data_IF_350782613457
#
_entry.id   IF_350782613457
#
_cell.length_a   1.000
_cell.length_b   1.000
_cell.length_c   1.000
_cell.angle_alpha   90.00
_cell.angle_beta   90.00
_cell.angle_gamma   90.00
#
_symmetry.space_group_name_H-M   'P 1'
#
loop_
_entity.id
_entity.type
_entity.pdbx_description
1 polymer ?
#
# COMPACT_ATOMS: atom_id res chain seq x y z
N UNK A 1 -15.31 4.06 27.24
CA UNK A 1 -14.77 4.09 25.88
C UNK A 1 -13.37 3.36 25.42
N UNK A 2 -12.87 2.39 25.16
CA UNK A 2 -11.83 1.54 25.03
C UNK A 2 -11.08 2.82 24.27
N UNK A 3 -10.09 3.33 24.98
CA UNK A 3 -9.24 4.29 24.25
C UNK A 3 -7.93 3.04 23.43
N UNK A 4 -8.48 2.99 22.46
CA UNK A 4 -7.25 1.89 21.17
C UNK A 4 -7.02 2.61 20.03
N UNK A 5 -5.21 2.91 20.57
CA UNK A 5 -4.74 4.02 19.23
C UNK A 5 -4.52 3.44 18.53
N UNK A 6 -4.45 1.70 17.73
CA UNK A 6 -4.68 1.40 16.46
C UNK A 6 -6.01 -0.26 16.36
N UNK A 7 -7.26 0.39 15.20
CA UNK A 7 -8.03 -0.33 14.97
C UNK A 7 -7.27 -1.44 14.56
N UNK A 8 -6.99 -2.58 14.86
CA UNK A 8 -6.53 -4.07 13.45
C UNK A 8 -7.46 -4.70 13.09
N UNK A 9 -7.79 -4.71 11.58
CA UNK A 9 -8.89 -5.47 10.93
C UNK A 9 -8.12 -6.99 9.88
N UNK A 10 -8.67 -8.03 9.74
CA UNK A 10 -9.70 -8.27 10.76
C UNK A 10 -9.36 -8.72 12.34
N UNK A 11 -10.07 -8.88 13.11
CA UNK A 11 -10.08 -10.04 14.45
C UNK A 11 -9.49 -11.02 14.45
N UNK A 12 -9.89 -11.68 13.17
CA UNK A 12 -9.49 -13.32 13.07
C UNK A 12 -8.98 -13.34 11.46
N UNK A 13 -7.80 -13.41 11.47
CA UNK A 13 -7.11 -14.02 9.92
C UNK A 13 -7.43 -14.80 9.56
N UNK A 14 -8.01 -14.44 8.27
CA UNK A 14 -8.14 -16.01 7.28
C UNK A 14 -7.07 -16.45 6.72
N UNK A 15 -6.25 -17.57 7.28
CA UNK A 15 -5.40 -17.94 5.99
C UNK A 15 -5.72 -19.14 5.20
N UNK A 16 -5.72 -18.94 4.12
CA UNK A 16 -5.65 -20.27 3.20
C UNK A 16 -4.92 -21.00 3.43
N UNK A 17 -5.12 -22.23 3.50
CA UNK A 17 -3.99 -23.68 3.43
C UNK A 17 -4.13 -24.54 2.40
N UNK A 18 -3.11 -24.79 1.87
CA UNK A 18 -2.72 -25.49 1.30
C UNK A 18 -1.39 -26.44 1.12
N UNK A 19 -1.09 -27.73 0.63
CA UNK A 19 -0.05 -28.43 0.88
C UNK A 19 0.89 -27.89 -0.17
N UNK A 20 2.22 -27.61 0.25
CA UNK A 20 3.49 -27.45 -0.42
C UNK A 20 3.13 -25.69 -1.06
N UNK A 21 2.16 -25.38 -1.04
CA UNK A 21 1.89 -23.87 -1.18
C UNK A 21 2.10 -23.26 -0.38
N UNK A 22 3.04 -21.64 -1.20
CA UNK A 22 3.05 -20.35 -0.24
C UNK A 22 1.93 -19.48 -0.02
N UNK A 23 1.27 -19.49 1.73
CA UNK A 23 -0.58 -18.76 1.13
C UNK A 23 -0.20 -17.24 1.85
N UNK A 24 -0.94 -16.54 1.47
CA UNK A 24 -0.75 -14.95 2.76
C UNK A 24 -2.02 -14.33 2.94
N UNK A 25 -2.63 -13.65 3.26
CA UNK A 25 -3.10 -12.90 3.88
C UNK A 25 -2.83 -11.41 4.43
N UNK A 26 -3.79 -10.18 4.65
CA UNK A 26 -3.86 -9.09 5.02
C UNK A 26 -4.38 -8.86 5.99
N UNK A 27 -3.26 -7.96 6.93
CA UNK A 27 -3.61 -7.21 8.10
C UNK A 27 -3.83 -5.79 7.55
N UNK A 28 -4.65 -5.14 8.41
CA UNK A 28 -4.94 -3.51 8.36
C UNK A 28 -4.56 -3.10 10.22
N UNK A 29 -4.22 -2.24 9.77
CA UNK A 29 -3.92 -1.08 10.98
C UNK A 29 -4.18 0.57 10.39
N UNK A 30 -5.27 0.90 11.15
CA UNK A 30 -5.79 1.75 11.58
C UNK A 30 -5.45 2.62 12.48
N UNK A 31 -5.26 3.67 12.46
CA UNK A 31 -4.56 4.98 13.12
C UNK A 31 -5.63 5.96 13.72
N UNK A 32 -6.65 5.52 14.91
CA UNK A 32 -7.58 7.00 15.23
C UNK A 32 -7.46 7.96 16.23
N UNK A 33 -5.83 8.01 16.15
CA UNK A 33 -5.17 9.08 17.13
C UNK A 33 -4.54 10.20 15.95
N UNK A 34 -4.67 11.57 16.27
CA UNK A 34 -3.93 12.41 15.93
C UNK A 34 -2.16 12.44 15.83
N UNK A 35 -1.85 11.52 16.59
CA UNK A 35 -0.20 11.08 17.01
C UNK A 35 0.43 9.80 15.52
N UNK A 36 1.38 10.27 15.60
CA UNK A 36 2.21 8.89 15.01
C UNK A 36 2.11 7.85 15.82
N UNK A 37 1.67 6.54 15.24
CA UNK A 37 1.88 5.27 16.66
C UNK A 37 2.73 3.99 15.27
N UNK A 38 3.81 4.00 16.48
CA UNK A 38 4.36 2.92 16.24
C UNK A 38 3.89 1.36 16.38
N UNK A 39 4.53 0.27 15.60
CA UNK A 39 3.80 -0.95 15.79
C UNK A 39 4.89 -1.76 15.90
N UNK A 40 4.71 -3.23 16.30
CA UNK A 40 5.68 -4.07 16.05
C UNK A 40 4.46 -5.14 16.60
N UNK A 41 4.76 -6.47 15.41
CA UNK A 41 4.04 -7.67 14.89
C UNK A 41 4.64 -8.55 15.29
N UNK A 42 4.80 -9.56 16.84
CA UNK A 42 4.96 -10.52 17.06
C UNK A 42 4.14 -11.96 16.86
N UNK A 43 4.33 -12.74 16.66
CA UNK A 43 3.80 -13.88 16.57
C UNK A 43 4.38 -15.51 17.14
N UNK A 44 3.61 -16.65 17.50
CA UNK A 44 3.69 -18.06 18.26
C UNK A 44 4.50 -18.80 17.40
N UNK A 45 4.11 -18.39 16.36
CA UNK A 45 4.96 -19.36 15.45
C UNK A 45 5.61 -18.84 13.70
N UNK A 46 6.98 -17.86 14.58
CA UNK A 46 7.82 -17.05 13.52
C UNK A 46 8.56 -18.17 12.41
N UNK A 47 8.81 -19.07 12.82
CA UNK A 47 9.29 -20.37 11.70
C UNK A 47 8.13 -20.65 10.51
N UNK A 48 7.07 -20.39 10.74
CA UNK A 48 5.67 -20.45 9.67
C UNK A 48 5.30 -19.55 9.17
N UNK A 49 5.75 -18.11 9.46
CA UNK A 49 4.89 -17.04 9.33
C UNK A 49 6.09 -16.34 8.90
N UNK A 50 6.31 -15.13 7.50
CA UNK A 50 6.98 -14.00 7.41
C UNK A 50 6.03 -12.85 7.83
N UNK A 51 6.16 -11.88 8.24
CA UNK A 51 5.24 -10.70 8.45
C UNK A 51 6.21 -9.52 7.61
N UNK A 52 5.40 -8.26 6.92
CA UNK A 52 5.73 -7.79 5.69
C UNK A 52 4.77 -6.67 5.89
N UNK A 53 5.18 -5.24 6.38
CA UNK A 53 6.75 -5.26 7.90
C UNK A 53 6.31 -5.26 8.74
N UNK A 54 7.17 -5.82 9.63
CA UNK A 54 7.03 -6.38 10.87
C UNK A 54 7.29 -5.29 12.40
N UNK A 55 7.26 -3.97 11.69
CA UNK A 55 7.44 -3.01 12.94
C UNK A 55 7.38 -2.04 11.81
N UNK A 56 6.83 -0.87 12.16
CA UNK A 56 6.44 0.56 10.99
C UNK A 56 5.95 1.54 11.78
N UNK A 57 5.43 2.54 11.57
CA UNK A 57 4.85 3.63 11.99
C UNK A 57 3.50 3.66 11.24
N UNK A 58 2.01 3.93 11.40
CA UNK A 58 1.29 4.49 11.12
C UNK A 58 0.76 5.62 11.04
N UNK A 59 0.83 6.75 10.28
CA UNK A 59 0.80 8.01 10.06
C UNK A 59 -0.79 8.75 10.90
N UNK A 60 -0.53 9.22 11.64
CA UNK A 60 -2.39 10.14 12.03
C UNK A 60 -3.36 9.93 11.19
N UNK A 61 -4.42 9.57 11.61
CA UNK A 61 -5.57 9.15 10.72
C UNK A 61 -5.61 8.39 10.17
N UNK A 62 -4.34 7.81 9.24
CA UNK A 62 -4.29 6.64 8.40
C UNK A 62 -3.87 5.32 8.44
N UNK A 63 -4.20 4.70 7.43
CA UNK A 63 -3.81 3.17 7.52
C UNK A 63 -2.62 2.39 6.89
N UNK A 64 -2.47 1.11 7.56
CA UNK A 64 -1.31 0.58 6.43
C UNK A 64 -1.71 -0.98 6.60
N UNK A 65 -1.24 -1.02 5.73
CA UNK A 65 -1.50 -2.86 5.43
C UNK A 65 -0.11 -3.47 5.64
N UNK A 66 -0.38 -4.46 6.25
CA UNK A 66 0.58 -5.79 6.68
C UNK A 66 0.11 -7.12 5.98
N UNK A 67 0.84 -7.52 5.37
CA UNK A 67 1.00 -9.06 4.54
C UNK A 67 1.46 -10.06 5.07
N UNK A 68 0.99 -11.01 5.72
CA UNK A 68 1.36 -11.77 6.23
C UNK A 68 1.37 -12.80 5.15
N UNK A 69 2.68 -13.57 5.14
CA UNK A 69 3.00 -15.20 4.38
C UNK A 69 2.98 -16.55 5.38
N UNK A 70 2.11 -17.53 5.02
CA UNK A 70 2.69 -18.68 5.52
C UNK A 70 3.36 -19.63 4.92
N UNK A 71 4.56 -20.33 5.38
CA UNK A 71 5.71 -20.87 4.83
C UNK A 71 4.68 -22.05 3.81
N UNK A 72 5.02 -22.65 3.13
CA UNK A 72 4.47 -23.92 2.32
C UNK A 72 4.80 -25.10 3.09
N UNK A 73 3.98 -25.46 3.84
CA UNK A 73 3.22 -26.60 4.72
C UNK A 73 2.99 -28.38 3.98
N UNK A 74 3.85 -28.72 4.70
CA UNK A 74 4.91 -29.88 4.25
C UNK A 74 3.94 -31.35 4.75
N UNK A 75 3.09 -30.71 5.79
CA UNK A 75 1.97 -32.03 6.43
C UNK A 75 1.10 -31.39 6.81
N UNK A 76 -0.27 -31.68 7.04
CA UNK A 76 -1.46 -30.80 7.31
C UNK A 76 -1.24 -31.46 9.31
N UNK A 77 -1.87 -30.41 9.89
CA UNK A 77 -1.75 -30.82 11.26
C UNK A 77 -2.68 -31.52 11.51
N UNK A 78 -2.51 -32.33 12.35
CA UNK A 78 -3.12 -34.19 12.93
C UNK A 78 -4.21 -33.21 13.52
N UNK A 79 -4.84 -32.33 14.03
CA UNK A 79 -5.92 -31.87 14.50
C UNK A 79 -6.51 -30.67 13.73
N UNK A 80 -6.12 -30.69 12.48
CA UNK A 80 -6.59 -29.27 11.67
C UNK A 80 -7.09 -28.00 12.43
N UNK A 81 -6.40 -27.90 13.55
CA UNK A 81 -7.01 -26.94 14.28
C UNK A 81 -5.40 -25.63 14.61
N UNK A 82 -5.66 -24.69 13.78
CA UNK A 82 -4.79 -23.73 13.63
C UNK A 82 -4.75 -23.10 15.28
N UNK A 83 -3.80 -22.84 16.14
CA UNK A 83 -3.62 -22.53 17.42
C UNK A 83 -2.81 -20.91 17.19
N UNK A 84 -1.82 -20.69 15.83
CA UNK A 84 -1.71 -19.78 16.26
C UNK A 84 -1.80 -18.58 16.30
N UNK A 85 -0.93 -17.49 16.73
CA UNK A 85 -1.64 -16.01 17.04
C UNK A 85 -0.53 -14.93 16.91
N UNK A 86 -1.03 -13.63 16.29
CA UNK A 86 -0.11 -12.82 16.04
C UNK A 86 -0.55 -11.78 16.98
N UNK A 87 0.34 -10.80 17.71
CA UNK A 87 0.48 -9.66 18.99
C UNK A 87 0.58 -8.54 18.33
N UNK A 88 -0.20 -7.75 17.55
CA UNK A 88 0.35 -5.87 17.62
C UNK A 88 0.65 -5.66 18.64
N UNK A 89 1.60 -5.32 18.87
CA UNK A 89 2.15 -4.08 20.16
C UNK A 89 1.72 -2.60 19.32
N UNK A 90 1.70 -1.83 20.13
CA UNK A 90 1.60 -0.66 19.53
C UNK A 90 1.41 0.62 20.73
N UNK A 91 2.61 1.67 20.44
CA UNK A 91 2.59 3.17 21.15
C UNK A 91 2.76 4.27 20.02
N UNK A 92 2.20 5.76 21.14
CA UNK A 92 1.96 6.54 20.23
C UNK A 92 3.66 7.18 20.45
N UNK A 93 4.09 7.95 19.56
CA UNK A 93 5.18 8.52 19.15
C UNK A 93 5.50 9.85 19.13
N UNK A 94 6.21 10.70 19.80
CA UNK A 94 6.28 11.85 19.47
C UNK A 94 7.57 12.46 18.48
N UNK A 95 7.52 13.45 17.63
CA UNK A 95 8.35 13.58 17.01
C UNK A 95 9.04 12.72 15.77
N UNK A 96 9.89 12.61 15.18
CA UNK A 96 10.92 11.92 14.38
C UNK A 96 11.63 10.91 14.88
N UNK A 97 11.33 10.20 15.47
CA UNK A 97 11.99 9.20 16.25
C UNK A 97 12.15 7.56 15.42
N UNK A 98 13.43 7.33 14.78
CA UNK A 98 13.44 5.87 14.58
C UNK A 98 12.98 4.98 15.45
N UNK A 99 12.57 3.72 15.04
CA UNK A 99 12.00 2.40 15.79
C UNK A 99 12.97 1.83 16.36
N UNK A 100 13.00 2.46 17.80
CA UNK A 100 14.19 1.56 19.22
C UNK A 100 13.23 0.49 19.94
N UNK A 101 14.39 -0.32 20.31
CA UNK A 101 13.99 -1.72 20.34
C UNK A 101 13.28 -1.66 21.80
N UNK A 102 13.89 -0.57 23.00
CA UNK A 102 13.32 -0.15 24.08
C UNK A 102 11.91 0.51 23.69
N UNK A 103 11.33 0.81 22.31
CA UNK A 103 9.53 1.72 22.70
C UNK A 103 9.35 0.55 22.80
N UNK A 104 8.88 -0.41 23.04
CA UNK A 104 8.03 -1.67 23.12
C UNK A 104 8.36 -2.28 24.65
N UNK A 105 9.41 -1.67 25.39
CA UNK A 105 9.58 -2.14 26.76
C UNK A 105 8.88 -1.78 27.66
N UNK A 106 7.83 -2.51 29.00
CA UNK A 106 6.93 -1.83 29.94
C UNK A 106 7.66 -1.15 30.81
N UNK A 107 7.25 0.08 30.97
CA UNK A 107 8.07 1.00 32.19
C UNK A 107 6.68 1.85 32.53
N UNK A 108 7.09 2.20 33.62
CA UNK A 108 6.29 3.49 34.16
C UNK A 108 6.01 4.77 33.39
N UNK A 109 4.50 4.92 33.25
CA UNK A 109 4.27 6.06 32.09
C UNK A 109 4.43 6.08 30.61
N UNK A 110 4.66 4.54 30.32
CA UNK A 110 4.54 4.39 29.11
C UNK A 110 3.46 3.11 28.17
N UNK A 111 2.67 4.05 27.69
CA UNK A 111 1.76 3.35 26.95
C UNK A 111 1.88 2.74 25.82
N UNK A 112 1.67 1.17 26.41
CA UNK A 112 1.74 0.29 25.00
C UNK A 112 0.35 -0.80 25.39
N UNK A 113 0.02 -0.84 24.36
CA UNK A 113 -1.63 -1.00 23.85
C UNK A 113 -0.69 -2.88 22.80
N UNK A 114 -1.88 -3.94 23.45
CA UNK A 114 -1.43 -5.32 22.44
C UNK A 114 -3.11 -5.81 22.12
N UNK A 115 -2.80 -5.97 20.65
CA UNK A 115 -3.84 -6.86 20.00
C UNK A 115 -4.02 -7.93 20.18
N UNK A 116 -4.63 -9.06 19.76
CA UNK A 116 -4.05 -10.48 19.83
C UNK A 116 -5.52 -10.75 18.39
N UNK A 117 -4.37 -11.37 17.77
CA UNK A 117 -5.19 -11.66 16.29
C UNK A 117 -5.22 -13.02 16.27
N UNK A 118 -6.22 -14.36 15.93
CA UNK A 118 -5.90 -15.40 15.96
C UNK A 118 -5.82 -15.99 14.19
N UNK A 119 -5.17 -17.20 14.00
CA UNK A 119 -5.24 -17.54 12.60
C UNK A 119 -6.03 -18.61 12.60
N UNK A 120 -6.79 -18.66 11.81
CA UNK A 120 -7.94 -19.83 11.57
C UNK A 120 -7.79 -20.29 9.55
N UNK A 121 -7.48 -21.42 9.35
CA UNK A 121 -7.23 -22.02 8.53
C UNK A 121 -8.13 -22.21 7.31
N UNK A 122 -8.45 -21.93 6.59
CA UNK A 122 -9.83 -21.73 5.33
C UNK A 122 -9.02 -22.73 3.79
N UNK A 123 -9.77 -23.50 3.45
CA UNK A 123 -9.36 -23.82 2.63
C UNK A 123 -9.15 -22.89 1.29
N UNK A 124 -8.30 -23.23 0.75
CA UNK A 124 -7.48 -22.32 -0.78
C UNK A 124 -8.43 -22.19 -2.06
N UNK A 125 -9.13 -23.47 -2.33
CA UNK A 125 -10.46 -23.39 -3.28
C UNK A 125 -12.05 -24.12 -2.34
N UNK A 126 -12.52 -22.66 -1.63
CA UNK A 126 -13.95 -23.27 -1.71
C UNK A 126 -14.38 -24.00 -2.91
N UNK A 127 -15.40 -24.92 -2.46
CA UNK A 127 -16.09 -25.58 -4.20
C UNK A 127 -17.04 -24.33 -5.30
N UNK A 128 -16.75 -23.93 -6.05
CA UNK A 128 -17.56 -23.41 -6.85
C UNK A 128 -18.64 -24.18 -6.86
N UNK A 129 -19.94 -22.70 -6.39
CA UNK A 129 -21.18 -23.36 -6.61
C UNK A 129 -21.03 -23.96 -7.94
N UNK A 130 -21.67 -25.27 -8.38
CA UNK A 130 -22.17 -25.82 -9.29
C UNK A 130 -23.43 -25.40 -9.87
N UNK A 131 -23.58 -24.38 -10.53
CA UNK A 131 -25.18 -24.21 -11.33
C UNK A 131 -25.74 -26.06 -11.30
N UNK A 132 -27.00 -26.07 -10.59
CA UNK A 132 -27.74 -27.06 -10.90
C UNK A 132 -27.81 -27.28 -12.24
N UNK A 133 -27.31 -27.58 -12.81
CA UNK A 133 -28.03 -27.56 -14.90
C UNK A 133 -28.89 -28.73 -14.81
N UNK A 134 -30.53 -28.55 -15.09
CA UNK A 134 -30.87 -28.69 -15.53
C UNK A 134 -31.14 -29.91 -16.66
N UNK A 135 -31.37 -31.01 -17.11
CA UNK A 135 -30.85 -31.73 -18.00
C UNK A 135 -31.65 -31.36 -19.42
N UNK A 136 -30.67 -31.22 -20.38
CA UNK A 136 -31.79 -30.97 -21.80
C UNK A 136 -30.50 -31.44 -22.59
N UNK A 137 -30.88 -32.43 -23.53
CA UNK A 137 -30.16 -33.13 -24.78
C UNK A 137 -29.90 -32.20 -25.76
N UNK A 138 -29.23 -32.85 -26.36
CA UNK A 138 -28.40 -32.69 -27.91
C UNK A 138 -28.43 -31.97 -28.78
N UNK A 139 -27.33 -32.76 -29.13
CA UNK A 139 -26.01 -32.12 -31.03
C UNK A 139 -25.24 -30.96 -30.91
N UNK A 140 -24.03 -31.03 -31.53
CA UNK A 140 -23.48 -30.58 -32.52
C UNK A 140 -22.14 -30.02 -32.23
N UNK A 141 -20.86 -30.29 -32.90
CA UNK A 141 -19.56 -29.62 -33.39
C UNK A 141 -19.56 -28.19 -33.42
N UNK A 142 -18.47 -27.35 -33.55
CA UNK A 142 -17.93 -26.66 -33.44
C UNK A 142 -16.87 -26.29 -32.75
N UNK A 143 -15.55 -26.31 -33.60
CA UNK A 143 -13.83 -26.61 -33.29
C UNK A 143 -13.87 -24.34 -32.75
N UNK A 144 -12.74 -25.26 -31.68
CA UNK A 144 -11.49 -24.67 -31.28
C UNK A 144 -11.92 -22.93 -31.05
N UNK A 145 -11.65 -22.36 -29.55
CA UNK A 145 -11.14 -21.41 -29.67
C UNK A 145 -10.23 -21.18 -28.44
N UNK A 146 -9.26 -20.89 -28.88
CA UNK A 146 -8.30 -19.88 -27.63
C UNK A 146 -8.03 -20.27 -26.71
N UNK A 147 -7.24 -21.43 -26.47
CA UNK A 147 -6.45 -21.82 -24.79
C UNK A 147 -5.61 -19.91 -24.83
N UNK A 148 -6.87 -18.99 -24.02
CA UNK A 148 -5.54 -18.20 -23.28
C UNK A 148 -6.04 -19.15 -21.77
N UNK A 149 -4.63 -19.77 -21.69
CA UNK A 149 -4.00 -20.07 -20.21
C UNK A 149 -4.36 -19.40 -18.97
N UNK A 150 -5.59 -18.60 -18.04
CA UNK A 150 -5.78 -17.55 -17.22
C UNK A 150 -4.22 -17.97 -16.21
N UNK A 151 -3.21 -17.17 -15.76
CA UNK A 151 -2.69 -18.16 -14.67
C UNK A 151 -3.41 -17.78 -13.66
N UNK A 152 -3.70 -19.14 -13.08
CA UNK A 152 -4.15 -19.05 -11.78
C UNK A 152 -3.80 -18.19 -10.47
N UNK A 153 -3.68 -17.00 -11.04
CA UNK A 153 -3.61 -16.10 -9.79
C UNK A 153 -3.67 -16.79 -8.57
N UNK A 154 -2.53 -16.82 -7.57
CA UNK A 154 -2.40 -17.23 -6.78
C UNK A 154 -3.19 -16.00 -5.61
N UNK A 155 -4.09 -16.34 -4.66
CA UNK A 155 -4.60 -15.67 -3.71
C UNK A 155 -3.81 -14.82 -3.24
N UNK A 156 -2.34 -15.51 -2.88
CA UNK A 156 -1.18 -15.05 -2.12
C UNK A 156 -0.87 -13.35 -2.85
N UNK A 157 -0.43 -13.39 -4.47
CA UNK A 157 -0.06 -12.09 -5.38
C UNK A 157 -1.68 -11.08 -5.20
N UNK A 158 -2.93 -11.18 -4.76
CA UNK A 158 -4.18 -10.71 -4.27
C UNK A 158 -3.62 -9.64 -3.28
N UNK A 159 -3.22 -10.11 -2.21
CA UNK A 159 -2.89 -9.04 -1.00
C UNK A 159 -1.75 -8.23 -1.50
N UNK A 160 -0.76 -8.39 -1.56
CA UNK A 160 0.57 -7.85 -1.90
C UNK A 160 0.13 -6.85 -3.35
N UNK A 161 0.06 -7.02 -4.37
CA UNK A 161 -1.01 -6.23 -5.56
C UNK A 161 -2.01 -5.23 -5.00
N UNK A 162 -3.11 -5.66 -4.53
CA UNK A 162 -3.92 -4.78 -3.66
C UNK A 162 -3.29 -3.97 -2.56
N UNK A 163 -2.54 -4.25 -1.98
CA UNK A 163 -1.83 -3.11 -1.43
C UNK A 163 -0.59 -1.88 -1.88
N UNK A 164 0.00 -2.42 -2.92
CA UNK A 164 0.67 -1.67 -3.92
C UNK A 164 -0.20 -0.68 -4.53
N UNK A 165 -1.08 -1.48 -5.23
CA UNK A 165 -2.53 -0.43 -5.98
C UNK A 165 -3.09 0.75 -5.43
N UNK A 166 -2.75 0.25 -4.04
CA UNK A 166 -3.63 1.35 -2.83
C UNK A 166 -2.37 2.30 -3.02
N UNK A 167 -1.37 2.18 -2.47
CA UNK A 167 -0.24 3.38 -1.81
C UNK A 167 0.03 3.66 -3.70
N UNK A 168 0.23 3.06 -4.46
CA UNK A 168 0.73 3.96 -5.81
C UNK A 168 -0.42 4.58 -6.19
N UNK A 169 -2.30 4.05 -5.98
CA UNK A 169 -3.11 5.32 -6.16
C UNK A 169 -3.02 6.68 -5.35
N UNK A 170 -2.89 6.36 -4.10
CA UNK A 170 -2.90 7.32 -2.81
C UNK A 170 -1.87 8.83 -3.32
N UNK A 171 -0.55 8.03 -4.03
CA UNK A 171 0.80 8.42 -4.55
C UNK A 171 0.03 9.51 -6.04
N UNK A 172 -0.08 8.65 -6.94
CA UNK A 172 -0.32 9.48 -8.15
C UNK A 172 -1.63 10.61 -7.69
N UNK A 173 -2.64 10.06 -6.59
CA UNK A 173 -3.66 11.45 -6.38
C UNK A 173 -2.50 12.32 -5.94
N UNK A 174 -1.82 12.21 -5.25
CA UNK A 174 -1.18 13.29 -4.66
C UNK A 174 -0.28 14.05 -5.80
N UNK A 175 0.41 13.56 -6.88
CA UNK A 175 1.00 13.81 -8.05
C UNK A 175 0.00 14.99 -8.45
N UNK A 176 -1.08 14.26 -8.76
CA UNK A 176 -2.20 14.95 -9.77
C UNK A 176 -2.29 16.07 -8.82
N UNK A 177 -2.71 16.43 -7.50
CA UNK A 177 -3.02 17.28 -7.47
C UNK A 177 -1.87 18.40 -7.25
N UNK A 178 -0.72 18.16 -6.91
CA UNK A 178 0.44 19.05 -7.13
C UNK A 178 0.35 19.05 -8.89
N UNK A 179 0.55 18.75 -9.53
CA UNK A 179 0.03 19.17 -11.11
C UNK A 179 -0.73 20.04 -10.96
N UNK A 180 -2.53 19.93 -10.86
CA UNK A 180 -3.29 20.72 -10.87
C UNK A 180 -2.67 22.48 -10.31
N UNK A 181 -2.18 22.46 -8.91
CA UNK A 181 -1.77 23.29 -8.63
C UNK A 181 -0.62 24.37 -9.39
N UNK A 182 0.55 23.59 -9.83
CA UNK A 182 1.33 23.81 -10.53
C UNK A 182 0.93 24.73 -11.85
N UNK A 183 -0.23 23.94 -12.93
CA UNK A 183 -0.92 24.45 -13.99
C UNK A 183 -2.04 25.66 -13.57
N UNK A 184 -2.11 25.46 -11.99
CA UNK A 184 -3.13 26.69 -11.72
C UNK A 184 -2.31 28.01 -11.34
N UNK A 185 -1.20 27.87 -11.00
CA UNK A 185 -0.08 28.86 -11.09
C UNK A 185 0.14 29.29 -12.36
N UNK A 186 -0.52 30.21 -13.29
CA UNK A 186 0.13 30.46 -14.55
C UNK A 186 1.33 30.76 -14.87
N UNK A 187 1.61 30.50 -15.87
CA UNK A 187 3.33 30.81 -15.85
C UNK A 187 3.03 32.34 -16.69
N UNK A 188 3.36 33.21 -15.89
CA UNK A 188 3.73 34.54 -16.86
C UNK A 188 4.13 34.78 -17.85
N UNK A 189 4.01 35.40 -18.55
CA UNK A 189 4.46 35.46 -20.03
C UNK A 189 5.80 35.56 -20.18
N UNK A 190 6.96 35.23 -19.77
CA UNK A 190 8.30 35.39 -20.49
C UNK A 190 8.64 35.60 -21.43
N UNK A 191 7.34 36.67 -22.07
CA UNK A 191 7.94 37.02 -23.63
C UNK A 191 8.55 38.57 -23.01
N UNK A 192 9.82 38.93 -23.88
CA UNK A 192 10.62 40.09 -23.76
C UNK A 192 9.54 41.10 -23.67
N UNK A 193 9.85 41.88 -22.73
CA UNK A 193 8.87 43.53 -22.76
C UNK A 193 8.59 44.05 -23.41
N UNK A 194 7.80 44.65 -24.20
CA UNK A 194 7.83 45.21 -25.26
C UNK A 194 8.92 46.61 -25.50
N UNK A 195 9.14 46.89 -24.42
CA UNK A 195 9.43 47.91 -23.84
C UNK A 195 10.81 47.70 -23.96
N UNK A 196 11.31 46.69 -23.57
CA UNK A 196 12.83 46.19 -24.03
C UNK A 196 13.37 46.28 -25.56
N UNK A 197 12.36 45.75 -26.33
CA UNK A 197 12.04 45.72 -27.71
C UNK A 197 12.78 46.79 -28.26
N UNK A 198 11.73 47.56 -27.89
CA UNK A 198 11.83 49.34 -28.49
C UNK A 198 13.15 50.06 -28.01
N UNK A 199 13.57 49.74 -26.97
CA UNK A 199 14.83 50.19 -26.01
C UNK A 199 16.09 49.45 -27.38
N UNK A 200 16.44 48.65 -27.43
CA UNK A 200 17.28 47.67 -28.45
C UNK A 200 17.12 48.79 -30.04
N UNK A 201 15.86 48.41 -30.26
CA UNK A 201 15.73 48.95 -31.24
C UNK A 201 16.51 50.50 -31.70
N UNK A 202 15.63 51.14 -30.60
CA UNK A 202 15.98 52.80 -30.56
C UNK A 202 17.92 53.28 -29.99
N UNK A 203 18.50 52.23 -29.65
CA UNK A 203 20.09 52.35 -29.32
C UNK A 203 20.53 51.81 -30.59
N UNK A 204 20.23 50.55 -31.56
CA UNK A 204 20.36 50.27 -33.31
C UNK A 204 20.10 51.67 -33.71
N UNK A 205 19.30 52.37 -33.68
CA UNK A 205 18.66 53.19 -34.54
C UNK A 205 19.98 54.77 -34.28
N UNK A 206 20.36 54.80 -32.77
CA UNK A 206 21.28 55.63 -32.24
C UNK A 206 22.93 55.37 -33.05
N UNK A 207 23.19 54.29 -32.58
CA UNK A 207 24.27 53.61 -33.06
C UNK A 207 24.27 53.76 -34.34
N UNK A 208 23.91 53.40 -35.45
CA UNK A 208 23.71 53.53 -37.00
C UNK A 208 23.68 55.38 -37.47
N UNK A 209 23.17 55.97 -36.67
CA UNK A 209 23.27 57.79 -36.99
C UNK A 209 24.48 58.07 -36.30
N UNK A 210 25.24 57.21 -35.43
CA UNK A 210 26.44 57.94 -35.06
C UNK A 210 27.33 57.48 -35.58
N UNK A 211 27.53 56.18 -36.11
CA UNK A 211 28.65 56.12 -37.17
C UNK A 211 28.23 56.09 -38.41
N UNK A 212 27.29 56.66 -38.82
CA UNK A 212 27.18 57.11 -40.25
C UNK A 212 27.44 58.76 -40.08
N UNK A 213 27.59 59.57 -39.10
CA UNK A 213 27.51 60.74 -39.05
C UNK A 213 29.03 61.49 -38.31
N UNK A 214 30.06 59.60 -38.25
CA UNK A 214 31.49 60.05 -38.17
C UNK A 214 31.86 59.97 -39.40
N UNK A 215 30.90 59.60 -40.58
CA UNK A 215 32.10 59.30 -41.80
C UNK A 215 31.27 60.89 -42.77
N UNK A 216 30.90 61.89 -42.49
CA UNK A 216 30.80 63.07 -43.02
C UNK A 216 31.82 64.07 -42.70
#
# INVERSE_FOLDING_TARGET
MSNTLLRVSPSDLKMPFELKKQNSACLELFNKTDQRVAFKVKTTSPKKYAVRPANGFVPPMGSLGITIVMQAPKEIPPDYHCKDKFLVQSTPVEGTKDIADDMFSKAPGKLIEEVKVRVIYVPANPPSPVPEEAEEEDSSDSDVDSEVERPSTSKSDICLVSNTIKSYTEENKKIQKELDLLRKTKPSPEGFSSTFVLLIFSFCILLGYYLLGCRA
#
